data_IF_299154601146
#
_entry.id   IF_299154601146
#
_cell.length_a   1.000
_cell.length_b   1.000
_cell.length_c   1.000
_cell.angle_alpha   90.00
_cell.angle_beta   90.00
_cell.angle_gamma   90.00
#
_symmetry.space_group_name_H-M   'P 1'
#
loop_
_entity.id
_entity.type
_entity.pdbx_description
1 polymer ?
#
# COMPACT_ATOMS: atom_id res chain seq x y z
N UNK A 1 29.04 16.75 9.62
CA UNK A 1 29.14 15.30 8.99
C UNK A 1 27.58 14.98 8.35
N UNK A 2 28.20 14.95 6.97
CA UNK A 2 26.88 15.18 6.06
C UNK A 2 26.35 13.40 6.19
N UNK A 3 25.20 13.37 6.98
CA UNK A 3 24.19 12.27 6.99
C UNK A 3 23.86 11.54 5.33
N UNK A 4 25.11 10.32 4.39
CA UNK A 4 24.62 9.73 3.53
C UNK A 4 22.95 9.57 3.79
N UNK A 5 22.09 9.88 3.55
CA UNK A 5 20.67 9.55 3.31
C UNK A 5 20.70 8.27 2.48
N UNK A 6 21.02 7.26 2.19
CA UNK A 6 21.22 6.03 1.59
C UNK A 6 20.05 5.54 2.32
N UNK A 7 18.85 4.88 1.40
CA UNK A 7 17.91 4.21 2.40
C UNK A 7 18.66 2.73 2.20
N UNK A 8 18.65 1.93 3.02
CA UNK A 8 19.14 0.22 2.77
C UNK A 8 18.10 -0.06 1.81
N UNK A 9 18.91 -0.98 1.05
CA UNK A 9 18.46 -1.67 0.00
C UNK A 9 16.68 -2.72 0.48
N UNK A 10 17.13 -3.44 1.19
CA UNK A 10 16.05 -3.94 1.93
C UNK A 10 15.03 -3.58 2.72
N UNK A 11 14.84 -1.99 3.13
CA UNK A 11 14.08 -0.98 3.32
C UNK A 11 13.52 -0.32 2.12
N UNK A 12 14.08 -0.53 0.71
CA UNK A 12 13.40 -0.28 -0.61
C UNK A 12 12.76 -1.47 -1.46
N UNK A 13 13.36 -2.61 -0.81
CA UNK A 13 12.60 -4.09 -1.55
C UNK A 13 11.24 -3.60 -0.76
N UNK A 14 11.28 -3.87 0.45
CA UNK A 14 10.08 -3.50 1.90
C UNK A 14 8.90 -2.87 0.68
N UNK A 15 9.44 -1.33 0.89
CA UNK A 15 8.34 -0.43 0.53
C UNK A 15 7.98 -0.38 -1.10
N UNK A 16 8.54 -1.24 -1.66
CA UNK A 16 8.58 -1.71 -3.14
C UNK A 16 7.22 -3.10 -3.28
N UNK A 17 7.32 -4.01 -2.27
CA UNK A 17 6.76 -4.77 -2.29
C UNK A 17 5.11 -4.58 -1.82
N UNK A 18 5.15 -3.70 -0.82
CA UNK A 18 3.99 -2.96 -0.06
C UNK A 18 3.18 -2.03 -0.89
N UNK A 19 3.86 -1.40 -2.26
CA UNK A 19 3.46 -0.77 -3.40
C UNK A 19 2.88 -1.58 -4.08
N UNK A 20 3.77 -2.63 -4.48
CA UNK A 20 2.52 -3.38 -5.55
C UNK A 20 1.86 -4.37 -5.07
N UNK A 21 1.43 -4.67 -3.92
CA UNK A 21 0.53 -5.05 -3.14
C UNK A 21 -0.67 -4.46 -2.71
N UNK A 22 -0.65 -3.17 -2.71
CA UNK A 22 -1.52 -2.03 -2.32
C UNK A 22 -1.80 -1.57 -3.78
N UNK A 23 -1.67 -2.06 -4.85
CA UNK A 23 -1.60 -1.40 -6.75
C UNK A 23 -2.66 -2.82 -7.30
N UNK A 24 -1.86 -3.75 -6.59
CA UNK A 24 -2.62 -5.33 -6.64
C UNK A 24 -4.13 -5.24 -6.34
N UNK A 25 -3.88 -4.72 -5.17
CA UNK A 25 -5.72 -4.67 -4.36
C UNK A 25 -6.71 -3.74 -5.22
N UNK A 26 -5.57 -2.23 -5.29
CA UNK A 26 -6.69 -1.16 -5.72
C UNK A 26 -7.21 -1.70 -7.75
N UNK A 27 -6.07 -2.24 -7.93
CA UNK A 27 -6.50 -2.73 -9.55
C UNK A 27 -7.79 -3.84 -9.56
N UNK A 28 -8.00 -4.84 -8.40
CA UNK A 28 -8.49 -5.74 -8.56
C UNK A 28 -10.18 -5.28 -7.77
N UNK A 29 -10.08 -4.61 -6.85
CA UNK A 29 -11.41 -3.92 -6.36
C UNK A 29 -11.93 -2.56 -7.09
N UNK A 30 -11.34 -1.97 -7.74
CA UNK A 30 -11.63 -0.25 -8.64
C UNK A 30 -12.62 -0.72 -9.25
N UNK A 31 -13.74 0.12 -9.17
CA UNK A 31 -14.64 0.44 -10.45
C UNK A 31 -13.80 0.86 -11.73
N UNK A 32 -14.43 -0.49 -12.91
CA UNK A 32 -13.39 0.25 -14.47
C UNK A 32 -14.31 0.80 -15.19
N UNK A 33 -15.73 0.87 -14.81
CA UNK A 33 -16.54 1.76 -15.48
C UNK A 33 -17.83 2.24 -15.06
N UNK A 34 -18.39 3.31 -15.13
CA UNK A 34 -19.33 4.76 -14.48
C UNK A 34 -20.27 3.23 -14.35
N UNK A 35 -20.85 2.66 -14.97
CA UNK A 35 -21.88 1.32 -14.28
C UNK A 35 -21.73 0.23 -13.87
N UNK A 36 -20.24 -0.31 -13.79
CA UNK A 36 -19.41 -1.30 -13.34
C UNK A 36 -19.52 -1.39 -12.01
N UNK A 37 -20.40 -2.60 -11.18
CA UNK A 37 -19.87 -2.69 -9.77
C UNK A 37 -18.56 -3.01 -9.32
N UNK A 38 -18.37 -2.64 -8.19
CA UNK A 38 -16.80 -2.86 -7.66
C UNK A 38 -16.58 -4.71 -7.53
N UNK A 39 -15.53 -4.76 -8.07
CA UNK A 39 -15.18 -6.45 -8.27
C UNK A 39 -14.78 -6.60 -6.70
N UNK A 40 -15.48 -8.29 -6.35
CA UNK A 40 -15.20 -8.28 -4.67
C UNK A 40 -13.15 -8.76 -4.94
N UNK A 41 -12.81 -9.06 -3.94
CA UNK A 41 -11.52 -9.19 -3.81
C UNK A 41 -11.70 -11.36 -2.91
N UNK A 42 -10.77 -11.98 -4.04
CA UNK A 42 -10.69 -12.99 -3.56
C UNK A 42 -10.50 -13.64 -2.25
N UNK A 43 -11.55 -14.72 -1.47
CA UNK A 43 -11.66 -14.97 -0.21
C UNK A 43 -9.75 -15.64 0.70
N UNK A 44 -8.82 -16.01 -0.68
CA UNK A 44 -7.32 -16.58 -0.05
C UNK A 44 -6.64 -14.91 -0.12
N UNK A 45 -7.07 -14.11 -0.40
CA UNK A 45 -6.27 -12.86 -0.61
C UNK A 45 -6.45 -11.81 0.86
N UNK A 46 -5.08 -11.87 1.75
CA UNK A 46 -5.36 -11.66 3.38
C UNK A 46 -5.46 -9.89 2.45
N UNK A 47 -6.02 -9.21 3.47
CA UNK A 47 -6.24 -8.16 3.50
C UNK A 47 -5.24 -7.46 4.47
N UNK A 48 -3.97 -6.61 3.86
CA UNK A 48 -2.86 -6.06 5.14
C UNK A 48 -3.45 -4.41 4.82
N UNK A 49 -2.31 -3.73 5.83
CA UNK A 49 -2.11 -2.43 5.77
C UNK A 49 -3.44 -1.61 6.79
N UNK A 50 -3.83 -0.52 6.49
CA UNK A 50 -3.23 0.34 6.11
C UNK A 50 -1.57 0.31 6.70
N UNK A 51 -1.62 0.40 7.77
CA UNK A 51 -0.27 0.27 8.44
C UNK A 51 0.07 -1.00 8.49
N UNK A 52 1.82 -1.22 7.74
CA UNK A 52 2.35 -2.20 7.68
C UNK A 52 3.75 -2.45 8.36
N UNK A 53 3.78 -3.59 9.37
CA UNK A 53 4.45 -3.75 10.30
C UNK A 53 5.57 -4.85 9.63
N UNK A 54 6.92 -4.74 9.34
CA UNK A 54 8.02 -5.56 9.24
C UNK A 54 7.67 -6.95 9.93
N UNK A 55 7.79 -7.80 10.00
CA UNK A 55 8.37 -9.23 11.03
C UNK A 55 8.90 -8.64 11.42
N UNK A 56 9.01 -8.67 13.23
CA UNK A 56 9.63 -8.22 14.02
C UNK A 56 10.75 -9.85 14.25
N UNK A 57 11.81 -9.95 15.04
CA UNK A 57 12.78 -11.17 15.08
C UNK A 57 12.16 -11.95 16.21
N UNK A 58 11.07 -12.13 16.79
CA UNK A 58 10.24 -12.76 17.50
C UNK A 58 9.30 -13.60 16.54
N UNK A 59 8.24 -12.75 15.47
CA UNK A 59 8.09 -13.45 14.00
C UNK A 59 8.81 -14.44 13.25
N UNK A 60 9.97 -14.08 13.42
CA UNK A 60 11.31 -14.40 12.34
C UNK A 60 11.15 -15.87 13.08
N UNK A 61 11.47 -15.58 14.42
CA UNK A 61 12.36 -16.82 15.17
C UNK A 61 11.13 -17.49 15.63
N UNK A 62 9.88 -17.58 15.13
CA UNK A 62 8.76 -18.58 15.46
C UNK A 62 7.94 -19.50 13.93
N UNK A 63 8.91 -18.31 13.22
CA UNK A 63 8.21 -18.94 11.72
C UNK A 63 9.54 -19.58 10.69
N UNK A 64 10.50 -19.54 11.47
CA UNK A 64 11.97 -19.86 10.54
C UNK A 64 12.34 -21.18 11.18
N UNK A 65 11.97 -21.65 12.20
CA UNK A 65 12.64 -22.58 13.38
C UNK A 65 13.76 -22.44 13.61
N UNK A 66 14.21 -20.97 13.68
CA UNK A 66 15.60 -20.62 14.34
C UNK A 66 17.07 -20.58 13.78
N UNK A 67 16.37 -20.45 12.32
CA UNK A 67 17.93 -20.35 11.46
C UNK A 67 18.21 -19.04 11.48
N UNK A 68 19.83 -18.92 11.33
CA UNK A 68 20.38 -17.89 10.88
C UNK A 68 19.31 -16.31 10.16
N UNK A 69 18.62 -15.88 11.80
CA UNK A 69 18.07 -14.60 11.67
C UNK A 69 19.18 -13.49 10.97
N UNK A 70 18.67 -12.76 9.75
CA UNK A 70 19.32 -11.63 9.32
C UNK A 70 19.32 -10.63 10.35
N UNK A 71 19.94 -9.82 10.65
CA UNK A 71 19.58 -8.94 11.48
C UNK A 71 18.81 -7.60 10.46
N UNK A 72 19.88 -7.67 9.15
CA UNK A 72 19.01 -6.35 8.56
C UNK A 72 17.52 -6.33 8.24
N UNK A 73 16.60 -7.30 8.41
CA UNK A 73 15.53 -7.08 8.32
C UNK A 73 14.51 -6.82 9.71
N UNK A 74 15.61 -7.08 10.95
CA UNK A 74 14.89 -6.59 12.14
C UNK A 74 14.41 -4.95 12.17
N UNK A 75 15.51 -4.40 10.99
CA UNK A 75 15.77 -2.71 11.33
C UNK A 75 14.48 -1.91 10.24
N UNK A 76 13.52 -2.96 9.64
CA UNK A 76 12.90 -2.48 9.05
C UNK A 76 11.65 -1.42 9.46
N UNK A 77 11.65 -0.28 8.80
CA UNK A 77 10.50 0.77 9.23
C UNK A 77 9.07 0.09 8.85
N UNK A 78 8.07 0.48 9.80
CA UNK A 78 6.94 0.08 9.69
C UNK A 78 6.28 1.32 8.33
N UNK A 79 5.60 1.24 7.47
CA UNK A 79 5.02 1.92 6.53
C UNK A 79 3.21 2.33 6.38
N UNK A 80 3.24 3.43 6.60
CA UNK A 80 1.76 3.70 6.51
C UNK A 80 1.29 4.25 5.10
N UNK A 81 0.52 3.39 4.64
CA UNK A 81 -0.10 4.23 2.60
C UNK A 81 -0.87 4.46 2.87
N UNK A 82 -0.93 5.70 2.54
CA UNK A 82 -1.80 6.59 2.10
C UNK A 82 -2.18 6.30 0.67
N UNK A 83 -3.18 5.68 0.66
CA UNK A 83 -4.01 5.24 -1.00
C UNK A 83 -5.53 5.52 -0.87
N UNK A 84 -6.17 5.43 -1.69
CA UNK A 84 -7.86 5.74 -2.11
C UNK A 84 -8.44 4.02 -1.41
N UNK A 85 -7.33 2.73 -1.92
CA UNK A 85 -8.14 1.58 -1.27
C UNK A 85 -8.41 1.58 0.06
N UNK A 86 -7.65 2.56 1.26
CA UNK A 86 -7.63 2.34 2.58
C UNK A 86 -8.49 3.51 2.80
N UNK A 87 -8.45 5.07 2.27
CA UNK A 87 -8.93 5.42 2.25
C UNK A 87 -9.92 6.49 0.88
N UNK A 88 -11.18 6.23 1.05
CA UNK A 88 -12.13 6.33 -0.08
C UNK A 88 -12.26 7.73 -0.38
N UNK A 89 -12.13 8.84 0.89
CA UNK A 89 -12.06 9.77 0.74
C UNK A 89 -11.41 10.58 -0.10
N UNK A 90 -10.09 10.18 -0.84
CA UNK A 90 -9.34 10.68 -1.14
C UNK A 90 -9.60 10.52 -3.01
N UNK A 91 -10.22 10.06 -3.22
CA UNK A 91 -10.88 9.42 -4.34
C UNK A 91 -12.13 10.61 -4.70
N UNK A 92 -12.81 11.55 -3.79
CA UNK A 92 -13.79 12.40 -3.78
C UNK A 92 -12.80 13.98 -3.74
N UNK A 93 -13.71 14.76 -4.44
CA UNK A 93 -13.94 16.28 -4.33
C UNK A 93 -13.98 16.24 -2.86
N UNK A 94 -13.17 17.20 -1.93
CA UNK A 94 -13.24 17.61 -0.78
C UNK A 94 -14.18 19.20 -0.86
N UNK A 95 -14.49 19.72 -2.02
CA UNK A 95 -15.08 20.53 -1.73
C UNK A 95 -16.67 21.12 -2.31
N UNK A 96 -16.90 19.69 -3.28
CA UNK A 96 -18.21 18.89 -4.01
C UNK A 96 -18.77 17.99 -3.69
N UNK A 97 -17.89 17.00 -3.36
CA UNK A 97 -17.79 15.75 -2.59
C UNK A 97 -18.19 14.87 -3.68
N UNK A 98 -18.03 15.00 -5.40
CA UNK A 98 -18.28 14.25 -5.98
C UNK A 98 -17.27 13.67 -6.57
N UNK A 99 -17.45 12.08 -7.22
CA UNK A 99 -17.10 11.22 -7.40
C UNK A 99 -16.89 10.96 -8.80
N UNK A 100 -17.26 11.86 -9.37
CA UNK A 100 -17.47 11.38 -11.12
C UNK A 100 -16.16 11.72 -12.16
N UNK A 101 -15.17 12.71 -11.82
CA UNK A 101 -14.39 13.27 -12.26
C UNK A 101 -13.45 13.82 -11.74
N UNK A 102 -12.76 12.93 -10.54
CA UNK A 102 -11.65 12.77 -9.79
C UNK A 102 -11.24 11.13 -9.81
N UNK A 103 -10.51 11.13 -10.38
CA UNK A 103 -9.72 9.83 -10.41
C UNK A 103 -8.28 9.83 -9.98
N UNK A 104 -7.97 8.82 -9.10
CA UNK A 104 -6.53 8.74 -8.25
C UNK A 104 -5.51 9.37 -9.43
N UNK A 105 -5.16 8.72 -10.45
CA UNK A 105 -4.57 8.61 -11.63
C UNK A 105 -4.46 9.82 -11.64
N UNK A 106 -5.85 10.82 -12.10
CA UNK A 106 -5.40 11.98 -12.70
C UNK A 106 -5.94 13.10 -12.28
N UNK A 107 -6.25 14.26 -12.16
CA UNK A 107 -7.18 15.45 -12.39
C UNK A 107 -7.60 15.23 -13.75
N UNK A 108 -8.81 14.93 -13.89
CA UNK A 108 -9.04 15.29 -15.65
C UNK A 108 -9.33 16.69 -16.06
N UNK A 109 -8.55 17.36 -16.17
CA UNK A 109 -8.53 19.10 -16.88
C UNK A 109 -10.05 19.45 -17.35
N UNK A 110 -10.91 18.50 -17.16
CA UNK A 110 -12.46 19.12 -18.09
C UNK A 110 -12.70 20.49 -16.42
N UNK A 111 -12.29 21.34 -16.94
CA UNK A 111 -13.50 22.56 -15.84
C UNK A 111 -14.81 22.69 -16.69
N UNK A 112 -15.49 23.26 -15.85
CA UNK A 112 -16.91 23.71 -16.38
C UNK A 112 -16.73 24.24 -17.73
#
# INVERSE_FOLDING_TARGET
SHMNNSRPQFQLQWESEIVEYVQFLWEKTRRRSKKGKTNKLGVNIPLLGPWFMPPSYLHIQKWSGGGAIDPTIQYLTPLNIVHPFYYPQLARCLRCGSDKDTTWEGWMSKGP
#
